data_IF_067246836604
#
_entry.id   IF_067246836604
#
_cell.length_a   1.000
_cell.length_b   1.000
_cell.length_c   1.000
_cell.angle_alpha   90.00
_cell.angle_beta   90.00
_cell.angle_gamma   90.00
#
_symmetry.space_group_name_H-M   'P 1'
#
loop_
_entity.id
_entity.type
_entity.pdbx_description
1 polymer ?
#
# COMPACT_ATOMS: atom_id res chain seq x y z
N UNK A 1 -0.27 9.17 -16.89
CA UNK A 1 0.54 9.80 -15.63
C UNK A 1 0.61 11.29 -15.65
N UNK A 2 -0.61 12.04 -16.06
CA UNK A 2 -0.48 13.31 -16.32
C UNK A 2 -0.31 14.42 -14.96
N UNK A 3 -0.07 13.67 -13.58
CA UNK A 3 0.04 13.70 -12.14
C UNK A 3 1.55 13.87 -12.80
N UNK A 4 2.43 13.90 -13.20
CA UNK A 4 4.10 13.34 -12.49
C UNK A 4 4.33 14.64 -12.97
N UNK A 5 5.38 15.05 -11.92
CA UNK A 5 6.29 16.13 -11.89
C UNK A 5 7.64 15.79 -12.18
N UNK A 6 8.04 14.17 -13.10
CA UNK A 6 9.01 13.72 -13.72
C UNK A 6 10.09 13.97 -11.83
N UNK A 7 9.74 13.81 -10.92
CA UNK A 7 10.95 14.01 -9.76
C UNK A 7 11.84 12.90 -9.65
N UNK A 8 11.54 11.67 -10.33
CA UNK A 8 12.45 10.29 -10.49
C UNK A 8 12.29 9.84 -8.75
N UNK A 9 11.56 10.21 -7.52
CA UNK A 9 11.22 9.59 -6.46
C UNK A 9 10.87 7.85 -6.53
N UNK A 10 9.70 7.75 -7.51
CA UNK A 10 9.55 6.45 -7.87
C UNK A 10 10.82 5.18 -8.10
N UNK A 11 11.70 6.11 -9.40
CA UNK A 11 12.42 5.06 -10.45
C UNK A 11 13.89 4.58 -8.24
N UNK A 12 14.23 6.06 -8.44
CA UNK A 12 15.45 5.53 -6.52
C UNK A 12 14.99 4.43 -6.18
N UNK A 13 13.31 4.79 -5.38
CA UNK A 13 12.89 3.60 -4.51
C UNK A 13 12.48 2.64 -5.27
N UNK A 14 12.28 2.51 -6.26
CA UNK A 14 11.95 0.91 -6.88
C UNK A 14 13.38 0.34 -7.02
N UNK A 15 14.23 0.97 -7.57
CA UNK A 15 15.46 0.28 -8.00
C UNK A 15 16.47 -0.05 -6.56
N UNK A 16 16.60 1.03 -5.92
CA UNK A 16 17.92 1.56 -4.94
C UNK A 16 17.46 0.22 -3.57
N UNK A 17 15.77 0.56 -2.81
CA UNK A 17 14.75 0.15 -1.92
C UNK A 17 14.03 -1.46 -2.20
N UNK A 18 13.41 -1.01 -3.34
CA UNK A 18 12.63 -2.48 -3.19
C UNK A 18 13.33 -3.55 -4.24
N UNK A 19 14.53 -3.43 -4.67
CA UNK A 19 15.13 -4.52 -5.50
C UNK A 19 14.65 -4.43 -6.60
N UNK A 20 13.87 -4.01 -7.10
CA UNK A 20 12.92 -3.68 -8.57
C UNK A 20 13.36 -3.71 -10.07
N UNK A 21 13.56 -4.43 -10.65
CA UNK A 21 14.03 -4.33 -12.16
C UNK A 21 13.44 -4.25 -13.31
N UNK A 22 11.98 -4.20 -13.39
CA UNK A 22 11.11 -3.73 -14.13
C UNK A 22 10.33 -2.45 -14.07
N UNK A 23 10.34 -1.56 -13.85
CA UNK A 23 10.03 -0.30 -13.59
C UNK A 23 11.52 0.51 -13.63
N UNK A 24 11.29 1.79 -15.09
CA UNK A 24 12.00 2.38 -15.70
C UNK A 24 11.27 3.74 -16.03
N UNK A 25 12.44 4.72 -16.40
CA UNK A 25 12.04 5.89 -16.88
C UNK A 25 12.25 6.04 -18.85
N UNK A 26 11.50 6.14 -19.41
CA UNK A 26 11.58 6.03 -20.76
C UNK A 26 11.35 7.14 -21.62
N UNK A 27 12.18 7.71 -22.65
CA UNK A 27 12.03 9.26 -23.78
C UNK A 27 13.48 9.97 -23.41
N UNK A 28 12.70 11.35 -23.55
CA UNK A 28 13.53 12.24 -23.05
C UNK A 28 13.31 13.54 -23.78
N UNK A 29 13.53 14.28 -23.13
CA UNK A 29 13.17 16.15 -22.55
C UNK A 29 11.57 15.97 -22.54
N UNK A 30 11.09 16.64 -22.88
CA UNK A 30 9.36 16.89 -22.57
C UNK A 30 8.51 15.39 -22.47
N UNK A 31 8.91 14.36 -23.09
CA UNK A 31 8.33 12.74 -23.79
C UNK A 31 9.46 11.95 -22.70
N UNK A 32 8.97 12.23 -21.25
CA UNK A 32 9.57 11.28 -20.40
C UNK A 32 8.53 10.34 -19.41
N UNK A 33 8.69 8.99 -19.80
CA UNK A 33 7.49 7.90 -19.40
C UNK A 33 8.15 7.30 -18.31
N UNK A 34 7.04 7.25 -17.22
CA UNK A 34 7.57 6.19 -16.27
C UNK A 34 6.51 5.12 -15.88
N UNK A 35 7.02 3.66 -16.00
CA UNK A 35 6.57 2.68 -15.98
C UNK A 35 7.35 1.48 -16.49
N UNK A 36 6.45 0.31 -16.84
CA UNK A 36 7.20 -1.51 -17.45
C UNK A 36 7.69 -0.90 -18.85
N UNK A 37 8.69 -1.61 -19.06
CA UNK A 37 8.87 -1.60 -20.45
C UNK A 37 7.87 -2.63 -21.54
N UNK A 38 7.31 -3.57 -20.85
CA UNK A 38 6.17 -4.44 -20.99
C UNK A 38 4.99 -4.60 -20.21
N UNK A 39 3.76 -5.10 -20.53
CA UNK A 39 2.36 -4.93 -20.07
C UNK A 39 2.70 -5.77 -18.43
N UNK A 40 2.22 -5.41 -17.38
CA UNK A 40 2.15 -6.91 -16.60
C UNK A 40 1.91 -6.06 -15.18
N UNK A 41 1.41 -6.68 -14.06
CA UNK A 41 2.31 -5.91 -12.85
C UNK A 41 4.11 -5.92 -12.32
N UNK A 42 3.97 -4.89 -11.38
CA UNK A 42 4.95 -4.87 -10.92
C UNK A 42 5.41 -5.77 -9.91
N UNK A 43 6.50 -6.54 -10.06
CA UNK A 43 7.53 -7.90 -9.69
C UNK A 43 7.50 -7.61 -7.83
N UNK A 44 7.92 -6.86 -7.86
CA UNK A 44 8.12 -6.70 -6.05
C UNK A 44 7.64 -6.30 -5.26
N UNK A 45 7.33 -7.17 -4.10
CA UNK A 45 6.62 -7.12 -3.19
C UNK A 45 6.52 -6.02 -2.26
N UNK A 46 7.35 -5.05 -2.47
CA UNK A 46 7.31 -3.80 -2.28
C UNK A 46 7.12 -2.59 -2.59
N UNK A 47 6.31 -2.96 -3.83
CA UNK A 47 5.89 -1.79 -4.52
C UNK A 47 4.86 -0.98 -4.73
N UNK A 48 4.13 -1.68 -3.68
CA UNK A 48 3.03 -0.11 -3.34
C UNK A 48 3.32 0.88 -2.48
N UNK A 49 4.50 0.97 -1.63
CA UNK A 49 4.90 1.82 -1.32
C UNK A 49 5.43 3.26 -2.12
N UNK A 50 5.33 2.79 -3.30
CA UNK A 50 5.33 4.03 -4.34
C UNK A 50 3.86 4.94 -4.09
N UNK A 51 2.99 4.51 -3.76
CA UNK A 51 1.92 4.76 -3.25
C UNK A 51 2.05 6.32 -1.99
N UNK A 52 3.11 6.28 -1.44
CA UNK A 52 3.45 6.83 -0.33
C UNK A 52 4.84 7.72 -1.01
N UNK A 53 5.48 7.10 -2.04
CA UNK A 53 6.98 7.96 -2.31
C UNK A 53 6.23 9.06 -3.28
N UNK A 54 5.09 8.72 -3.49
CA UNK A 54 4.62 9.61 -4.82
C UNK A 54 4.20 11.09 -4.25
N UNK A 55 4.73 12.16 -4.17
CA UNK A 55 4.67 13.48 -4.26
C UNK A 55 3.07 13.79 -4.46
N UNK A 56 2.96 13.59 -5.82
CA UNK A 56 1.57 13.99 -6.69
C UNK A 56 0.47 12.81 -6.82
N UNK A 57 0.74 11.90 -6.07
CA UNK A 57 -0.83 10.55 -6.40
C UNK A 57 -0.32 10.43 -7.54
N UNK A 58 0.54 9.96 -8.63
CA UNK A 58 0.43 9.49 -9.86
C UNK A 58 0.40 7.91 -9.71
N UNK A 59 0.63 7.14 -8.78
CA UNK A 59 0.64 5.89 -7.89
C UNK A 59 -0.34 6.01 -6.57
N UNK A 60 -1.72 5.94 -7.08
CA UNK A 60 -2.92 5.23 -6.10
C UNK A 60 -3.12 4.06 -5.59
N UNK A 61 -3.59 4.01 -4.65
CA UNK A 61 -4.20 2.75 -3.71
C UNK A 61 -5.20 2.08 -4.39
N UNK A 62 -5.70 1.15 -5.11
CA UNK A 62 -6.73 0.86 -6.37
C UNK A 62 -7.87 0.21 -5.26
N UNK A 63 -7.53 -0.31 -3.90
CA UNK A 63 -8.35 -0.78 -3.20
C UNK A 63 -8.99 0.19 -1.99
N UNK A 64 -8.29 1.20 -2.09
CA UNK A 64 -8.76 2.49 -1.36
C UNK A 64 -9.77 3.00 -2.29
N UNK A 65 -8.98 2.79 -3.79
CA UNK A 65 -10.46 3.93 -4.53
C UNK A 65 -11.59 3.62 -5.15
N UNK A 66 -11.78 2.15 -4.41
CA UNK A 66 -13.36 1.63 -4.69
C UNK A 66 -14.10 2.46 -4.39
N UNK A 67 -14.15 2.97 -2.96
CA UNK A 67 -14.89 3.57 -2.44
C UNK A 67 -14.15 5.20 -1.77
N UNK A 68 -15.43 5.99 -2.23
CA UNK A 68 -14.77 7.30 -2.17
C UNK A 68 -14.62 8.03 -1.03
N UNK A 69 -13.18 7.97 -0.59
CA UNK A 69 -12.88 8.35 0.88
C UNK A 69 -11.82 9.26 0.66
N UNK A 70 -11.68 10.61 1.64
CA UNK A 70 -10.68 11.88 1.57
C UNK A 70 -9.91 11.62 2.60
N UNK A 71 -8.58 12.15 2.78
CA UNK A 71 -7.27 11.54 3.99
C UNK A 71 -8.04 12.32 5.03
N UNK A 72 -8.98 13.17 4.89
CA UNK A 72 -9.31 13.84 6.58
C UNK A 72 -10.63 13.26 6.28
N UNK A 73 -11.47 12.55 5.73
CA UNK A 73 -12.57 11.88 6.86
C UNK A 73 -12.32 10.54 7.27
N UNK A 74 -11.11 9.59 7.31
CA UNK A 74 -10.60 8.99 7.67
C UNK A 74 -10.40 9.43 9.22
N UNK A 75 -10.53 8.26 9.97
CA UNK A 75 -9.48 8.18 11.54
C UNK A 75 -8.68 6.93 11.94
N UNK A 76 -7.54 7.38 12.15
CA UNK A 76 -6.25 6.63 11.77
C UNK A 76 -5.87 6.52 14.03
N UNK A 77 -5.87 5.25 13.73
CA UNK A 77 -4.96 4.55 15.13
C UNK A 77 -3.47 4.06 15.08
N UNK A 78 -2.99 4.31 16.09
CA UNK A 78 -1.40 3.20 15.91
C UNK A 78 -1.79 2.02 16.16
N UNK A 79 -1.45 1.35 15.04
CA UNK A 79 -1.19 -0.24 14.99
C UNK A 79 -0.14 -1.16 14.91
N UNK A 80 0.05 -2.63 14.97
CA UNK A 80 0.77 -3.53 14.34
C UNK A 80 0.61 -4.48 13.19
N UNK A 81 1.34 -4.34 12.22
CA UNK A 81 0.58 -5.60 10.96
C UNK A 81 0.96 -7.06 11.43
N UNK A 82 0.04 -7.69 11.21
CA UNK A 82 -0.56 -8.80 11.75
C UNK A 82 0.10 -10.08 10.67
N UNK A 83 0.43 -9.90 9.15
CA UNK A 83 0.53 -10.28 8.05
C UNK A 83 2.33 -11.06 8.02
N UNK A 84 2.85 -10.81 8.74
CA UNK A 84 3.71 -11.67 8.66
C UNK A 84 5.33 -11.16 9.84
N UNK A 85 5.49 -12.52 10.56
CA UNK A 85 6.61 -12.15 11.89
C UNK A 85 7.23 -10.91 12.20
N UNK A 86 7.38 -9.89 11.13
CA UNK A 86 8.28 -8.72 11.23
C UNK A 86 7.40 -7.62 12.54
N UNK A 87 5.86 -7.96 12.32
CA UNK A 87 4.79 -6.79 13.22
C UNK A 87 6.09 -5.38 12.89
N UNK A 88 5.76 -4.78 11.24
CA UNK A 88 5.46 -3.17 11.40
C UNK A 88 4.55 -2.38 11.92
N UNK A 89 4.72 -1.36 12.26
CA UNK A 89 3.94 -0.19 12.58
C UNK A 89 3.25 0.12 11.35
N UNK A 90 1.83 0.09 11.66
CA UNK A 90 1.04 0.54 10.78
C UNK A 90 0.26 1.67 11.65
N UNK A 91 -0.44 2.23 10.71
CA UNK A 91 -1.78 3.55 10.96
C UNK A 91 -2.73 3.23 10.12
N UNK A 92 -3.54 1.96 10.60
CA UNK A 92 -4.81 1.73 9.43
C UNK A 92 -5.71 3.13 9.69
N UNK A 93 -6.44 3.35 8.97
CA UNK A 93 -7.51 4.39 8.60
C UNK A 93 -8.79 3.55 8.50
N UNK A 94 -9.54 4.20 9.35
CA UNK A 94 -10.95 3.30 9.40
C UNK A 94 -11.64 4.59 8.98
N UNK A 95 -13.14 4.63 8.45
CA UNK A 95 -14.77 4.93 8.26
C UNK A 95 -15.57 4.05 8.18
N UNK A 96 -16.66 5.35 8.24
CA UNK A 96 -17.67 3.88 8.97
C UNK A 96 -17.68 2.58 9.77
N UNK A 97 -17.05 2.14 10.00
CA UNK A 97 -16.85 0.91 10.69
C UNK A 97 -15.55 -0.14 9.79
N UNK A 98 -15.53 0.28 8.87
CA UNK A 98 -14.77 -0.16 7.21
C UNK A 98 -13.09 0.23 7.50
N UNK A 99 -12.14 -0.61 7.56
CA UNK A 99 -11.21 -0.57 7.66
C UNK A 99 -10.83 -0.15 6.09
N UNK A 100 -10.02 1.57 5.39
CA UNK A 100 -10.04 1.45 4.16
C UNK A 100 -8.62 1.48 3.51
N UNK A 101 -8.02 1.89 4.51
CA UNK A 101 -6.37 1.74 4.13
C UNK A 101 -5.43 1.38 5.14
N UNK A 102 -4.23 0.84 4.68
CA UNK A 102 -3.17 0.80 6.41
C UNK A 102 -2.20 1.86 5.88
N UNK A 103 -2.11 3.04 6.12
CA UNK A 103 -0.72 3.90 6.04
C UNK A 103 0.77 2.83 7.06
N UNK A 104 1.85 3.41 6.55
CA UNK A 104 3.55 3.69 7.45
C UNK A 104 3.31 4.06 8.45
N UNK A 105 3.61 3.32 9.57
CA UNK A 105 3.76 4.58 10.66
C UNK A 105 5.31 4.17 11.23
N UNK A 106 5.86 4.96 11.24
CA UNK A 106 7.61 5.26 11.39
C UNK A 106 8.18 4.37 12.88
N UNK A 107 9.00 3.19 12.39
CA UNK A 107 9.85 2.79 13.93
C UNK A 107 10.87 2.67 13.09
N UNK A 108 12.35 3.38 13.76
CA UNK A 108 13.96 3.07 13.60
C UNK A 108 14.20 1.95 13.48
N UNK A 109 13.65 1.17 14.08
CA UNK A 109 13.91 -0.35 14.94
C UNK A 109 13.68 -1.68 13.76
N UNK A 110 12.61 -1.14 13.42
CA UNK A 110 11.37 -2.53 12.65
C UNK A 110 11.45 -2.15 11.03
N UNK A 111 10.35 -1.25 10.83
CA UNK A 111 10.13 -0.69 9.37
C UNK A 111 10.45 0.64 8.44
N UNK A 112 11.22 1.23 9.14
CA UNK A 112 11.09 2.65 9.07
C UNK A 112 9.99 3.62 8.52
N UNK A 113 10.15 3.64 6.90
CA UNK A 113 8.77 4.14 6.19
C UNK A 113 8.66 3.38 5.18
N UNK A 114 8.83 2.00 5.58
CA UNK A 114 8.20 1.10 4.65
C UNK A 114 7.73 0.11 4.26
N UNK A 115 6.44 -0.92 4.27
CA UNK A 115 5.55 -1.71 4.30
C UNK A 115 5.34 -2.80 3.48
N UNK A 116 5.45 -4.19 3.25
CA UNK A 116 5.26 -5.10 2.38
C UNK A 116 3.60 -4.95 1.48
N UNK A 117 3.49 -5.63 0.38
CA UNK A 117 2.07 -5.35 -0.27
C UNK A 117 1.09 -5.97 0.02
N UNK A 118 1.50 -7.28 0.94
CA UNK A 118 0.72 -8.48 1.77
C UNK A 118 0.39 -7.18 2.75
N UNK A 119 1.27 -6.65 4.16
CA UNK A 119 0.72 -5.66 5.12
C UNK A 119 -0.28 -4.53 5.10
N UNK A 120 0.24 -3.76 3.38
CA UNK A 120 -0.34 -2.71 3.05
C UNK A 120 -1.77 -2.99 2.16
N UNK A 121 -2.23 -4.19 1.69
CA UNK A 121 -3.11 -4.67 0.54
C UNK A 121 -3.82 -5.31 1.20
N UNK A 122 -3.63 -6.37 1.81
CA UNK A 122 -4.14 -7.50 2.31
C UNK A 122 -4.78 -7.19 3.69
N UNK A 123 -5.98 -5.87 3.80
CA UNK A 123 -6.75 -5.92 5.32
C UNK A 123 -8.09 -6.05 4.60
N UNK A 124 -8.49 -6.45 3.35
CA UNK A 124 -9.53 -6.60 2.96
C UNK A 124 -10.42 -7.62 3.81
N UNK A 125 -10.15 -8.88 4.35
CA UNK A 125 -10.77 -10.11 5.25
C UNK A 125 -11.30 -9.33 6.39
N UNK A 126 -10.77 -8.35 6.96
CA UNK A 126 -11.15 -7.39 7.75
C UNK A 126 -12.77 -6.69 7.51
N UNK A 127 -12.81 -6.63 6.26
CA UNK A 127 -14.43 -6.03 6.09
C UNK A 127 -15.42 -6.99 5.93
N UNK A 128 -14.83 -8.37 5.42
CA UNK A 128 -16.16 -9.44 5.41
C UNK A 128 -16.69 -9.42 6.26
N UNK A 129 -18.24 -9.97 5.80
CA UNK A 129 -19.25 -10.20 6.89
C UNK A 129 -18.84 -11.86 7.90
N UNK A 130 -18.33 -11.69 8.83
CA UNK A 130 -18.10 -12.90 9.58
C UNK A 130 -19.39 -13.60 9.45
N UNK A 131 -18.95 -15.11 8.62
CA UNK A 131 -19.98 -15.69 8.73
C UNK A 131 -19.90 -16.56 10.10
N UNK A 132 -21.46 -15.88 10.68
CA UNK A 132 -21.47 -16.56 12.20
C UNK A 132 -21.73 -17.73 12.70
N UNK A 133 -21.53 -18.87 11.60
CA UNK A 133 -21.97 -20.18 11.26
C UNK A 133 -20.80 -21.07 11.99
N UNK A 134 -19.61 -20.79 12.66
CA UNK A 134 -18.95 -21.95 13.21
C UNK A 134 -18.11 -21.88 14.54
N UNK A 135 -18.88 -20.66 15.47
CA UNK A 135 -18.96 -20.25 16.80
C UNK A 135 -19.82 -21.21 18.01
N UNK A 136 -20.95 -21.34 17.41
CA UNK A 136 -22.12 -22.07 17.89
C UNK A 136 -21.67 -23.63 17.60
N UNK A 137 -20.84 -24.36 17.01
CA UNK A 137 -20.71 -25.41 17.30
C UNK A 137 -19.34 -25.79 18.17
N UNK A 138 -18.36 -24.75 18.94
CA UNK A 138 -17.47 -25.65 19.51
C UNK A 138 -17.78 -25.05 21.19
N UNK A 139 -19.31 -24.50 21.25
CA UNK A 139 -20.05 -24.30 22.65
C UNK A 139 -20.91 -25.59 23.26
N UNK A 140 -20.82 -26.93 22.38
CA UNK A 140 -21.14 -27.30 22.99
C UNK A 140 -20.66 -29.23 23.03
N UNK A 141 -19.65 -28.90 23.98
CA UNK A 141 -18.91 -29.77 24.11
C UNK A 141 -18.40 -29.55 26.02
#
# INVERSE_FOLDING_TARGET
MNRCIACYRCVRYYKDYADGTDFGVYGAHDNVYFGRPESGTLESEFSGNLVEVCPTGVFTDKTHSERYNRKWDMQFAPSICQQCSIGCNTSPGERYGELRRIENRYNGSVNHYFLCDRGRFGYGYVNQKRSSASTAAAARR
#
